data_IF_211191473655
#
_entry.id   IF_211191473655
#
_cell.length_a   1.000
_cell.length_b   1.000
_cell.length_c   1.000
_cell.angle_alpha   90.00
_cell.angle_beta   90.00
_cell.angle_gamma   90.00
#
_symmetry.space_group_name_H-M   'P 1'
#
loop_
_entity.id
_entity.type
_entity.pdbx_description
1 polymer ?
#
# COMPACT_ATOMS: atom_id res chain seq x y z
N UNK A 1 -16.33 1.64 3.22
CA UNK A 1 -15.86 1.27 4.19
C UNK A 1 -15.20 2.44 5.02
N UNK A 2 -15.63 3.45 6.56
CA UNK A 2 -14.49 4.24 6.70
C UNK A 2 -14.40 3.64 8.71
N UNK A 3 -13.32 3.93 9.10
CA UNK A 3 -13.11 4.00 10.32
C UNK A 3 -13.63 5.78 11.20
N UNK A 4 -13.73 6.04 12.19
CA UNK A 4 -14.17 7.24 12.91
C UNK A 4 -14.00 6.66 14.22
N UNK A 5 -13.69 7.91 15.24
CA UNK A 5 -13.17 7.94 16.58
C UNK A 5 -13.91 9.00 17.06
N UNK A 6 -14.98 8.88 17.37
CA UNK A 6 -15.64 9.53 18.38
C UNK A 6 -15.66 9.64 19.65
N UNK A 7 -15.50 10.91 20.59
CA UNK A 7 -14.74 11.08 21.97
C UNK A 7 -16.62 10.92 22.37
N UNK A 8 -16.16 9.67 23.77
CA UNK A 8 -17.49 9.41 24.09
C UNK A 8 -17.39 9.32 26.01
N UNK A 9 -18.52 10.18 26.30
CA UNK A 9 -17.85 10.14 27.85
C UNK A 9 -18.30 8.66 28.51
N UNK A 10 -17.84 7.95 29.75
CA UNK A 10 -17.89 6.70 30.15
C UNK A 10 -16.96 6.90 31.12
N UNK A 11 -17.72 5.50 31.96
CA UNK A 11 -17.43 5.27 33.21
C UNK A 11 -16.40 4.50 33.10
N UNK A 12 -14.81 4.80 33.70
CA UNK A 12 -13.21 4.16 33.32
C UNK A 12 -13.01 3.60 34.97
N UNK A 13 -13.69 3.29 35.71
CA UNK A 13 -13.31 3.05 37.09
C UNK A 13 -13.18 1.52 37.09
N UNK A 14 -13.87 0.63 36.27
CA UNK A 14 -14.00 -0.89 36.26
C UNK A 14 -12.11 -0.96 35.72
N UNK A 15 -11.96 0.15 34.79
CA UNK A 15 -10.35 -0.32 34.28
C UNK A 15 -9.21 0.40 35.04
N UNK A 16 -9.52 0.96 36.29
CA UNK A 16 -8.95 2.02 36.77
C UNK A 16 -9.23 3.36 36.80
N UNK A 17 -9.42 4.10 35.61
CA UNK A 17 -9.77 5.18 35.00
C UNK A 17 -10.36 5.98 36.03
N UNK A 18 -10.96 7.56 35.52
CA UNK A 18 -12.01 8.20 35.89
C UNK A 18 -13.31 7.95 36.06
N UNK A 19 -14.63 7.94 36.85
CA UNK A 19 -15.59 7.82 36.76
C UNK A 19 -16.45 8.94 35.47
N UNK A 20 -16.04 10.10 35.12
CA UNK A 20 -16.34 10.73 34.20
C UNK A 20 -15.33 10.69 33.10
N UNK A 21 -15.03 9.77 32.75
CA UNK A 21 -13.92 9.70 31.84
C UNK A 21 -13.95 9.49 30.13
N UNK A 22 -13.33 9.91 29.11
CA UNK A 22 -13.52 10.07 28.03
C UNK A 22 -12.58 9.17 27.10
N UNK A 23 -13.77 8.07 26.29
CA UNK A 23 -12.91 6.94 25.33
C UNK A 23 -13.09 7.81 24.04
N UNK A 24 -12.33 6.67 23.34
CA UNK A 24 -12.15 7.07 22.25
C UNK A 24 -12.55 5.98 21.29
N UNK A 25 -13.93 6.13 20.91
CA UNK A 25 -14.85 5.07 20.80
C UNK A 25 -14.90 3.60 19.59
N UNK A 26 -14.27 3.88 18.75
CA UNK A 26 -13.78 3.60 17.87
C UNK A 26 -15.07 3.21 16.95
N UNK A 27 -14.91 3.24 16.01
CA UNK A 27 -16.51 3.18 14.77
C UNK A 27 -16.33 3.05 13.43
N UNK A 28 -16.68 1.75 13.06
CA UNK A 28 -16.63 1.29 11.62
C UNK A 28 -18.15 1.66 10.77
N UNK A 29 -17.99 1.80 9.84
CA UNK A 29 -18.99 2.48 8.89
C UNK A 29 -18.69 1.70 7.76
N UNK A 30 -19.99 1.61 7.19
CA UNK A 30 -20.32 1.59 5.72
C UNK A 30 -21.38 2.67 4.89
N UNK A 31 -20.88 3.13 4.25
CA UNK A 31 -21.24 4.28 3.69
C UNK A 31 -21.60 4.48 2.19
N UNK A 32 -23.03 4.88 1.47
CA UNK A 32 -22.87 5.28 0.29
C UNK A 32 -22.69 6.25 -0.03
N UNK A 33 -21.61 6.18 -1.16
CA UNK A 33 -21.10 6.98 -1.42
C UNK A 33 -21.22 8.27 -2.08
N UNK A 34 -22.17 7.77 -2.97
CA UNK A 34 -23.38 9.29 -3.52
C UNK A 34 -23.83 10.37 -2.81
N UNK A 35 -24.48 9.15 -1.80
CA UNK A 35 -26.18 9.43 -0.78
C UNK A 35 -25.07 10.07 0.30
N UNK A 36 -23.90 9.67 0.62
CA UNK A 36 -23.41 9.90 2.18
C UNK A 36 -24.20 8.84 3.70
N UNK A 37 -25.24 8.13 2.79
CA UNK A 37 -26.28 7.68 3.90
C UNK A 37 -25.32 6.52 4.55
N UNK A 38 -25.37 6.49 5.56
CA UNK A 38 -24.86 4.99 6.56
C UNK A 38 -25.78 4.23 6.52
N UNK A 39 -25.00 2.87 5.56
CA UNK A 39 -25.66 1.48 5.42
C UNK A 39 -25.34 0.31 6.67
N UNK A 40 -24.06 0.58 7.55
CA UNK A 40 -23.95 0.12 8.56
C UNK A 40 -23.20 0.88 9.00
N UNK A 41 -23.00 0.42 10.87
CA UNK A 41 -22.33 0.43 11.66
C UNK A 41 -21.84 -0.03 12.68
N UNK A 42 -20.84 -0.18 13.21
CA UNK A 42 -20.38 -0.71 14.07
C UNK A 42 -19.74 0.53 15.12
N UNK A 43 -20.25 -0.26 16.42
CA UNK A 43 -19.20 0.60 17.99
C UNK A 43 -18.51 -0.36 18.29
N UNK A 44 -16.92 -0.21 18.65
CA UNK A 44 -16.46 -1.36 19.14
C UNK A 44 -16.42 -1.50 20.99
N UNK A 45 -16.73 0.07 21.26
CA UNK A 45 -17.69 -0.03 22.46
C UNK A 45 -18.89 -0.50 23.10
N UNK A 46 -19.85 -1.05 22.11
CA UNK A 46 -20.92 -2.06 22.43
C UNK A 46 -20.63 -3.33 22.44
N UNK A 47 -19.30 -3.75 21.92
CA UNK A 47 -18.88 -5.32 21.50
C UNK A 47 -17.52 -5.77 21.97
N UNK A 48 -16.29 -4.67 23.10
CA UNK A 48 -14.78 -4.83 23.27
C UNK A 48 -14.92 -4.47 24.06
N UNK A 49 -14.62 -4.90 24.87
CA UNK A 49 -14.37 -4.34 26.72
C UNK A 49 -13.66 -3.36 26.83
N UNK A 50 -13.13 -2.67 27.68
CA UNK A 50 -12.23 -1.81 28.05
C UNK A 50 -10.82 -2.26 28.46
N UNK A 51 -11.23 -3.50 29.34
CA UNK A 51 -10.14 -4.02 29.98
C UNK A 51 -9.65 -4.89 28.72
N UNK A 52 -10.01 -5.39 27.84
CA UNK A 52 -9.21 -6.10 26.66
C UNK A 52 -7.82 -4.88 26.04
N UNK A 53 -8.15 -3.75 26.25
CA UNK A 53 -6.73 -2.64 25.96
C UNK A 53 -5.49 -3.27 26.51
N UNK A 54 -4.18 -3.00 26.05
CA UNK A 54 -3.03 -3.07 26.91
C UNK A 54 -2.60 -1.39 26.75
N UNK A 55 -3.45 -0.62 26.43
CA UNK A 55 -3.11 0.66 26.83
C UNK A 55 -2.94 1.23 28.54
N UNK A 56 -2.48 2.21 28.59
CA UNK A 56 -2.51 2.68 29.93
C UNK A 56 -3.70 3.67 30.12
N UNK A 57 -4.52 3.30 31.16
CA UNK A 57 -5.82 3.89 31.57
C UNK A 57 -5.53 5.52 31.68
N UNK A 58 -5.99 6.73 31.06
CA UNK A 58 -5.77 7.77 31.64
C UNK A 58 -6.79 8.45 32.81
N UNK A 59 -5.60 9.08 34.06
CA UNK A 59 -6.03 9.31 35.08
C UNK A 59 -6.71 10.22 35.72
N UNK A 60 -5.93 11.19 34.47
CA UNK A 60 -6.10 12.81 33.94
C UNK A 60 -7.04 13.16 33.80
N UNK A 61 -7.98 14.66 34.64
CA UNK A 61 -9.06 15.33 33.31
C UNK A 61 -8.47 15.65 32.45
N UNK A 62 -9.45 15.50 31.27
CA UNK A 62 -9.21 16.42 29.56
C UNK A 62 -8.22 15.68 28.69
N UNK A 63 -7.68 13.62 29.66
CA UNK A 63 -7.04 13.02 28.53
C UNK A 63 -8.42 12.24 27.74
N UNK A 64 -7.90 11.58 26.64
CA UNK A 64 -8.94 10.26 26.29
C UNK A 64 -8.29 8.89 26.28
N UNK A 65 -8.67 7.89 27.00
CA UNK A 65 -8.42 6.56 26.53
C UNK A 65 -8.90 6.07 25.42
N UNK A 66 -7.41 6.06 24.39
CA UNK A 66 -7.81 5.12 23.21
C UNK A 66 -7.37 3.85 23.43
N UNK A 67 -8.95 3.33 23.33
CA UNK A 67 -8.90 1.62 24.45
C UNK A 67 -8.19 1.01 22.67
N UNK A 68 -8.65 1.25 21.59
CA UNK A 68 -9.11 -0.08 20.43
C UNK A 68 -8.65 0.57 19.92
N UNK A 69 -7.92 1.34 19.01
CA UNK A 69 -7.68 1.91 17.82
C UNK A 69 -7.66 1.07 16.62
N UNK A 70 -8.65 0.87 15.97
CA UNK A 70 -9.12 -0.08 14.51
C UNK A 70 -8.34 1.01 13.70
N UNK A 71 -7.17 0.11 13.21
CA UNK A 71 -6.12 0.71 12.06
C UNK A 71 -6.69 -0.08 10.32
N UNK A 72 -7.13 -1.10 10.46
CA UNK A 72 -7.19 -1.76 8.91
C UNK A 72 -8.98 -2.58 9.41
N UNK A 73 -9.60 -1.66 7.79
CA UNK A 73 -10.75 -2.93 7.74
C UNK A 73 -10.57 -3.48 6.33
N UNK A 74 -11.78 -4.46 5.77
CA UNK A 74 -11.60 -5.20 5.02
C UNK A 74 -12.87 -6.42 5.21
N UNK A 75 -13.60 -6.06 3.50
CA UNK A 75 -14.79 -7.43 3.46
C UNK A 75 -13.92 -8.83 2.88
N UNK A 76 -14.17 -9.71 4.15
CA UNK A 76 -13.76 -10.96 3.99
C UNK A 76 -14.60 -11.64 3.13
N UNK A 77 -14.01 -12.81 2.61
CA UNK A 77 -14.75 -13.84 1.31
C UNK A 77 -16.45 -13.84 1.51
N UNK A 78 -16.25 -14.32 3.05
CA UNK A 78 -17.45 -14.67 3.11
C UNK A 78 -18.63 -13.56 3.62
N UNK A 79 -18.33 -12.16 3.01
CA UNK A 79 -19.10 -10.93 3.29
C UNK A 79 -18.95 -10.58 4.44
N UNK A 80 -18.09 -10.83 5.65
CA UNK A 80 -17.70 -10.20 6.97
C UNK A 80 -16.83 -9.41 6.87
N UNK A 81 -16.51 -8.64 8.21
CA UNK A 81 -15.61 -7.89 8.44
C UNK A 81 -14.58 -8.53 9.09
N UNK A 82 -13.36 -7.91 8.38
CA UNK A 82 -12.71 -8.02 9.47
C UNK A 82 -11.83 -6.78 9.65
N UNK A 83 -11.61 -6.63 11.21
CA UNK A 83 -11.50 -4.94 11.98
C UNK A 83 -9.85 -5.61 12.39
N UNK A 84 -8.87 -4.96 12.01
CA UNK A 84 -7.51 -5.18 13.46
C UNK A 84 -7.21 -3.35 13.99
N UNK A 85 -7.52 -4.46 15.54
CA UNK A 85 -7.36 -3.23 16.01
C UNK A 85 -6.13 -3.10 17.34
N UNK A 86 -5.13 -2.11 17.10
CA UNK A 86 -3.54 -1.73 17.88
C UNK A 86 -3.53 -2.13 18.92
N UNK A 87 -4.48 -1.20 19.83
CA UNK A 87 -4.17 -1.42 21.39
C UNK A 87 -5.18 -2.03 22.19
N UNK A 88 -5.53 -3.68 21.51
CA UNK A 88 -6.37 -4.88 21.99
C UNK A 88 -5.18 -6.23 21.59
N UNK A 89 -4.38 -6.12 20.53
CA UNK A 89 -3.24 -6.73 19.76
C UNK A 89 -4.07 -7.86 19.12
N UNK A 90 -5.23 -7.48 18.83
CA UNK A 90 -6.27 -8.27 17.89
C UNK A 90 -6.95 -7.93 17.02
N UNK A 91 -7.30 -9.05 16.07
CA UNK A 91 -7.77 -8.70 14.89
C UNK A 91 -9.31 -9.83 14.62
N UNK A 92 -10.25 -8.57 14.65
CA UNK A 92 -11.27 -9.11 15.17
C UNK A 92 -12.48 -9.27 13.51
N UNK A 93 -12.97 -10.28 13.45
CA UNK A 93 -14.23 -10.78 11.85
C UNK A 93 -15.87 -10.30 13.02
N UNK A 94 -16.26 -9.74 12.41
CA UNK A 94 -17.21 -8.99 12.41
C UNK A 94 -18.49 -9.36 11.49
N UNK A 95 -19.70 -9.89 11.70
CA UNK A 95 -21.02 -10.44 11.24
C UNK A 95 -21.26 -8.87 10.38
N UNK A 96 -20.96 -8.52 9.07
CA UNK A 96 -22.06 -7.68 8.49
C UNK A 96 -23.56 -7.26 8.97
N UNK A 97 -24.26 -8.58 8.97
CA UNK A 97 -25.74 -7.98 9.00
C UNK A 97 -25.96 -7.79 10.33
N UNK A 98 -25.38 -8.24 11.07
CA UNK A 98 -25.81 -8.74 12.97
C UNK A 98 -24.90 -7.51 13.80
N UNK A 99 -23.62 -7.33 13.22
CA UNK A 99 -22.45 -6.37 14.27
C UNK A 99 -22.09 -7.66 15.13
N UNK A 100 -22.24 -8.51 15.20
CA UNK A 100 -21.33 -9.50 16.19
C UNK A 100 -20.26 -9.93 15.68
N UNK A 101 -19.53 -10.21 16.61
CA UNK A 101 -17.76 -10.26 16.69
C UNK A 101 -17.91 -11.79 17.05
N UNK A 102 -17.97 -12.47 15.30
CA UNK A 102 -17.50 -13.88 15.50
C UNK A 102 -16.48 -14.92 16.01
N UNK A 103 -15.45 -13.69 15.79
CA UNK A 103 -14.18 -14.57 16.49
C UNK A 103 -13.06 -13.24 16.72
N UNK A 104 -12.34 -13.84 17.65
CA UNK A 104 -10.99 -12.46 17.70
C UNK A 104 -9.39 -13.11 17.74
N UNK A 105 -8.60 -13.03 17.19
CA UNK A 105 -7.35 -13.53 16.84
C UNK A 105 -6.54 -12.60 17.37
N UNK A 106 -5.83 -12.84 18.53
CA UNK A 106 -4.87 -12.37 19.62
C UNK A 106 -5.33 -12.06 20.53
N UNK A 107 -4.48 -10.96 21.34
CA UNK A 107 -4.55 -10.06 22.50
C UNK A 107 -5.31 -11.11 23.49
N UNK A 108 -6.18 -10.37 24.40
CA UNK A 108 -6.24 -11.35 25.82
C UNK A 108 -7.61 -11.82 25.92
N UNK A 109 -8.38 -11.44 24.80
CA UNK A 109 -9.55 -12.61 24.55
C UNK A 109 -9.10 -13.77 23.27
N UNK A 110 -8.50 -13.86 23.02
CA UNK A 110 -7.79 -14.53 21.47
C UNK A 110 -9.25 -15.81 21.81
N UNK A 111 -9.67 -15.95 20.47
CA UNK A 111 -10.77 -17.35 20.34
C UNK A 111 -9.71 -18.32 19.79
N UNK A 112 -8.64 -18.37 19.39
CA UNK A 112 -7.83 -18.93 18.42
C UNK A 112 -6.98 -19.40 19.61
N UNK A 113 -6.43 -21.04 19.38
CA UNK A 113 -4.86 -21.44 19.99
C UNK A 113 -4.10 -20.92 19.13
N UNK A 114 -2.76 -19.84 19.67
CA UNK A 114 -2.22 -19.22 18.94
C UNK A 114 -0.35 -20.46 18.77
N UNK A 115 -0.26 -20.75 17.86
CA UNK A 115 0.64 -21.42 17.54
C UNK A 115 2.02 -20.64 17.84
N UNK A 116 3.16 -21.22 17.68
CA UNK A 116 4.52 -20.70 17.81
C UNK A 116 4.74 -19.74 16.66
N UNK A 117 4.96 -19.14 16.89
CA UNK A 117 5.49 -17.36 15.97
C UNK A 117 4.24 -16.89 15.62
N UNK A 118 2.83 -17.02 15.97
CA UNK A 118 1.95 -16.35 15.45
C UNK A 118 1.32 -15.05 16.13
N UNK A 119 2.12 -14.83 17.30
CA UNK A 119 1.46 -13.71 18.28
C UNK A 119 2.34 -12.40 17.44
N UNK A 120 1.87 -11.52 17.43
CA UNK A 120 1.64 -10.06 16.87
C UNK A 120 1.42 -8.97 17.80
N UNK A 121 2.03 -7.84 17.63
CA UNK A 121 1.76 -6.79 19.06
C UNK A 121 1.67 -5.41 17.98
N UNK A 122 0.61 -4.68 18.52
CA UNK A 122 -0.03 -3.23 17.68
C UNK A 122 0.12 -3.34 16.41
N UNK A 123 -0.61 -4.43 15.51
CA UNK A 123 -0.40 -4.47 14.52
C UNK A 123 -1.10 -3.95 13.66
N UNK A 124 -0.87 -4.04 11.92
CA UNK A 124 -1.92 -3.21 11.13
C UNK A 124 -1.83 -4.52 10.05
N UNK A 125 -2.79 -3.82 9.15
CA UNK A 125 -3.22 -4.56 7.87
C UNK A 125 -3.62 -5.52 7.92
N UNK A 126 -4.64 -6.23 8.83
CA UNK A 126 -5.02 -7.48 8.53
C UNK A 126 -6.03 -7.58 7.57
N UNK A 127 -5.37 -8.41 6.37
CA UNK A 127 -6.31 -9.09 5.16
C UNK A 127 -6.35 -10.10 4.70
N UNK A 128 -7.46 -10.76 4.45
CA UNK A 128 -7.77 -12.35 3.56
C UNK A 128 -7.33 -12.24 2.23
N UNK A 129 -6.07 -12.92 2.41
CA UNK A 129 -4.92 -13.53 1.12
C UNK A 129 -6.08 -14.45 -0.51
N UNK A 130 -6.22 -14.29 -1.34
CA UNK A 130 -6.52 -14.89 -2.24
C UNK A 130 -6.72 -16.65 -2.29
N UNK A 131 -5.53 -17.24 -1.12
CA UNK A 131 -5.45 -18.64 -1.31
C UNK A 131 -6.19 -18.89 0.44
N UNK A 132 -6.53 -17.90 1.45
CA UNK A 132 -7.13 -18.14 2.37
C UNK A 132 -6.78 -17.48 3.79
N UNK A 133 -5.65 -17.47 3.88
CA UNK A 133 -4.48 -17.21 4.51
C UNK A 133 -4.47 -15.60 5.14
N UNK A 134 -4.05 -15.19 6.30
CA UNK A 134 -4.42 -13.97 6.79
C UNK A 134 -3.10 -13.46 6.72
N UNK A 135 -2.66 -12.53 6.04
CA UNK A 135 -1.41 -11.46 6.34
C UNK A 135 -1.87 -10.25 7.03
N UNK A 136 -0.89 -9.97 7.93
CA UNK A 136 -0.65 -8.85 8.55
C UNK A 136 0.67 -8.02 8.61
N UNK A 137 0.70 -7.19 8.97
CA UNK A 137 2.22 -6.51 9.32
C UNK A 137 2.08 -6.25 10.63
N UNK A 138 2.90 -7.19 11.34
CA UNK A 138 3.41 -6.81 13.08
C UNK A 138 4.08 -5.77 13.31
N UNK A 139 3.78 -4.98 13.70
CA UNK A 139 4.71 -3.58 14.26
C UNK A 139 5.57 -4.15 15.33
N UNK A 140 5.15 -5.26 16.24
CA UNK A 140 5.45 -5.43 17.56
C UNK A 140 6.39 -4.24 18.16
N UNK A 141 5.39 -3.04 18.10
CA UNK A 141 5.65 -2.02 18.88
C UNK A 141 5.20 -1.82 20.56
N UNK A 142 5.80 -1.09 21.14
CA UNK A 142 5.79 -0.75 22.64
C UNK A 142 4.60 -0.92 22.99
N UNK A 143 4.22 -1.21 24.66
CA UNK A 143 5.07 -1.29 25.42
C UNK A 143 5.75 -2.77 25.42
N UNK A 144 5.35 -3.55 25.00
CA UNK A 144 5.86 -4.42 24.93
C UNK A 144 6.61 -5.01 22.99
N UNK A 145 7.69 -5.31 23.17
CA UNK A 145 8.42 -5.58 22.19
C UNK A 145 9.18 -6.49 22.19
N UNK A 146 9.60 -7.42 20.99
CA UNK A 146 10.53 -8.68 20.47
C UNK A 146 11.74 -7.88 20.00
N UNK A 147 11.86 -6.57 19.71
CA UNK A 147 12.94 -5.99 18.73
C UNK A 147 12.66 -5.50 17.33
N UNK A 148 11.76 -6.24 16.59
CA UNK A 148 11.62 -6.54 14.83
C UNK A 148 10.02 -6.03 14.52
N UNK A 149 10.19 -5.48 13.63
CA UNK A 149 8.57 -5.70 12.68
C UNK A 149 8.83 -6.42 11.59
N UNK A 150 7.59 -6.65 11.74
CA UNK A 150 7.76 -8.45 10.64
C UNK A 150 6.88 -8.33 9.62
N UNK A 151 6.55 -9.17 8.36
CA UNK A 151 4.86 -9.36 7.83
C UNK A 151 4.78 -10.18 8.12
N UNK A 152 3.83 -11.08 8.46
CA UNK A 152 3.54 -12.55 8.80
C UNK A 152 1.95 -12.83 7.93
N UNK A 153 2.38 -14.16 7.71
CA UNK A 153 0.71 -14.93 6.88
C UNK A 153 0.45 -15.92 8.12
N UNK A 154 -0.98 -15.70 8.03
CA UNK A 154 -1.40 -16.91 9.39
C UNK A 154 -2.41 -17.88 8.65
N UNK A 155 -2.24 -19.25 8.98
CA UNK A 155 -3.34 -20.25 8.22
C UNK A 155 -4.27 -20.38 9.35
N UNK A 156 -5.34 -20.27 9.19
CA UNK A 156 -6.48 -20.16 10.40
C UNK A 156 -7.48 -21.24 10.52
N UNK A 157 -7.84 -21.94 11.09
CA UNK A 157 -8.09 -23.17 11.39
C UNK A 157 -9.37 -22.81 12.18
N UNK A 158 -10.51 -22.37 11.52
CA UNK A 158 -12.06 -21.75 12.12
C UNK A 158 -13.29 -23.04 13.06
N UNK A 159 -12.47 -24.28 12.79
CA UNK A 159 -13.14 -25.21 13.63
C UNK A 159 -12.39 -25.44 14.42
N UNK A 160 -11.75 -25.59 14.67
CA UNK A 160 -10.88 -26.03 15.61
C UNK A 160 -9.79 -24.51 16.17
N UNK A 161 -10.47 -23.88 16.19
CA UNK A 161 -10.08 -22.58 16.51
C UNK A 161 -8.32 -22.26 16.51
N UNK A 162 -8.08 -22.68 15.48
CA UNK A 162 -6.02 -22.69 15.44
C UNK A 162 -5.08 -21.57 14.71
N UNK A 163 -4.66 -20.99 15.41
CA UNK A 163 -3.96 -20.19 14.48
C UNK A 163 -2.74 -21.12 14.30
N UNK A 164 -2.18 -20.66 13.40
CA UNK A 164 -0.49 -21.22 12.87
C UNK A 164 0.03 -20.67 11.44
N UNK A 165 1.57 -20.16 11.85
CA UNK A 165 2.44 -19.25 10.99
C UNK A 165 2.28 -19.87 9.63
N UNK A 166 2.24 -19.57 8.64
CA UNK A 166 2.40 -20.08 7.21
C UNK A 166 3.92 -18.98 6.72
N UNK A 167 4.06 -18.12 7.19
CA UNK A 167 5.46 -17.53 6.76
C UNK A 167 5.56 -16.36 7.43
N UNK A 168 6.93 -16.15 7.71
CA UNK A 168 6.95 -14.69 7.99
C UNK A 168 8.68 -14.23 7.06
N UNK A 169 8.30 -12.34 7.10
CA UNK A 169 9.25 -12.06 6.17
C UNK A 169 9.58 -10.92 7.17
N UNK A 170 11.18 -10.84 7.51
CA UNK A 170 12.12 -10.19 8.63
C UNK A 170 12.93 -9.50 7.21
N UNK A 171 13.17 -8.22 7.89
CA UNK A 171 14.54 -7.41 7.21
C UNK A 171 15.67 -7.54 7.75
N UNK A 172 16.94 -7.71 6.60
CA UNK A 172 18.21 -7.81 7.50
C UNK A 172 18.62 -6.92 8.24
N UNK A 173 17.87 -5.76 8.47
CA UNK A 173 18.64 -4.46 9.37
C UNK A 173 17.17 -4.29 10.51
N UNK A 174 16.21 -5.69 10.96
CA UNK A 174 14.97 -5.38 11.70
C UNK A 174 14.50 -4.26 12.04
N UNK A 175 14.14 -3.35 11.48
CA UNK A 175 13.67 -2.33 11.56
C UNK A 175 12.37 -2.51 12.64
N UNK A 176 11.88 -1.49 13.18
CA UNK A 176 11.07 -1.24 14.47
C UNK A 176 9.94 -0.47 14.00
N UNK A 177 9.13 -0.26 13.31
CA UNK A 177 7.61 0.28 13.01
C UNK A 177 6.63 0.23 13.69
N UNK A 178 6.74 1.49 14.75
CA UNK A 178 6.19 1.84 16.06
C UNK A 178 4.50 1.90 15.54
N UNK A 179 4.41 2.20 14.41
CA UNK A 179 2.96 2.45 13.97
C UNK A 179 3.11 2.63 12.60
N UNK A 180 1.97 2.25 12.06
CA UNK A 180 1.41 2.12 10.48
C UNK A 180 1.96 1.20 9.75
N UNK A 181 2.03 1.40 8.14
CA UNK A 181 2.89 -0.17 8.05
C UNK A 181 1.42 -1.16 7.05
N UNK A 182 2.15 -1.81 6.54
CA UNK A 182 1.22 -2.88 5.60
C UNK A 182 1.94 -4.26 5.04
N UNK A 183 1.36 -5.25 4.48
CA UNK A 183 2.11 -6.51 3.73
C UNK A 183 0.79 -6.67 2.78
N UNK A 184 1.65 -6.04 0.99
CA UNK A 184 0.53 -5.89 0.11
C UNK A 184 0.81 -7.86 -0.72
N UNK A 185 0.34 -8.12 -1.08
CA UNK A 185 0.30 -9.24 -2.14
C UNK A 185 0.08 -9.20 -3.14
N UNK A 186 1.32 -9.38 -3.76
CA UNK A 186 1.54 -9.26 -5.29
C UNK A 186 1.49 -10.55 -6.05
N UNK A 187 1.07 -10.26 -7.34
CA UNK A 187 0.95 -11.32 -8.28
C UNK A 187 2.45 -12.20 -8.36
N UNK A 188 2.15 -13.25 -8.32
CA UNK A 188 3.40 -14.44 -8.66
C UNK A 188 3.96 -14.47 -7.56
N UNK A 189 3.31 -14.06 -6.21
CA UNK A 189 3.34 -14.48 -4.58
C UNK A 189 4.64 -14.18 -3.47
N UNK A 190 5.12 -12.68 -4.36
CA UNK A 190 5.81 -11.96 -3.68
C UNK A 190 4.99 -11.02 -2.87
N UNK A 191 5.61 -10.55 -1.81
CA UNK A 191 5.11 -9.36 -1.01
C UNK A 191 5.86 -7.81 -1.06
N UNK A 192 5.15 -6.79 -0.94
CA UNK A 192 5.63 -5.68 -0.96
C UNK A 192 5.49 -5.74 0.79
N UNK A 193 6.23 -4.77 1.92
CA UNK A 193 6.03 -4.46 3.04
C UNK A 193 6.41 -2.83 2.94
N UNK A 194 5.35 -2.00 3.30
CA UNK A 194 6.00 -0.92 3.72
C UNK A 194 5.71 -0.55 5.44
N UNK A 195 6.97 -0.05 5.61
CA UNK A 195 7.88 -0.26 7.44
C UNK A 195 6.73 0.58 8.03
N UNK A 196 5.96 1.73 7.35
CA UNK A 196 5.10 2.49 8.37
C UNK A 196 5.80 3.67 8.52
N UNK A 197 6.18 3.88 10.14
CA UNK A 197 6.90 4.93 10.73
C UNK A 197 8.49 5.08 10.51
N UNK A 198 8.55 3.86 9.76
CA UNK A 198 10.34 4.23 9.20
C UNK A 198 10.17 3.60 7.86
N UNK A 199 11.01 4.88 7.25
CA UNK A 199 11.46 5.42 6.01
C UNK A 199 11.79 3.72 4.74
N UNK A 200 11.15 2.80 5.06
CA UNK A 200 11.46 1.38 4.27
C UNK A 200 10.13 1.13 3.49
N UNK A 201 10.53 1.10 2.36
CA UNK A 201 10.15 -0.29 1.74
C UNK A 201 10.72 -1.44 1.23
N UNK A 202 10.44 -2.70 1.40
CA UNK A 202 10.82 -3.81 0.59
C UNK A 202 9.63 -4.72 -0.22
N UNK A 203 10.33 -5.28 -0.48
CA UNK A 203 9.71 -6.42 -1.71
C UNK A 203 10.35 -7.96 -1.13
N UNK A 204 9.68 -9.09 -0.78
CA UNK A 204 10.42 -10.22 -0.85
C UNK A 204 9.47 -10.86 -1.81
N UNK A 205 10.37 -12.17 -2.05
CA UNK A 205 9.57 -13.12 -2.70
C UNK A 205 9.21 -14.31 -1.58
N UNK A 206 8.45 -15.14 -2.24
CA UNK A 206 7.17 -15.64 -1.36
C UNK A 206 7.93 -16.59 -0.10
N UNK A 207 9.34 -16.72 -0.37
CA UNK A 207 10.36 -17.71 0.17
C UNK A 207 10.73 -16.51 1.32
N UNK A 208 10.60 -15.18 1.13
CA UNK A 208 11.85 -14.36 2.09
C UNK A 208 13.10 -13.53 1.80
N UNK A 209 13.02 -13.80 0.89
CA UNK A 209 14.30 -13.24 0.31
C UNK A 209 14.11 -12.14 -0.04
N UNK A 210 14.77 -10.86 0.65
CA UNK A 210 14.46 -9.72 0.06
C UNK A 210 14.83 -9.41 -1.82
N UNK A 211 14.02 -8.67 -2.11
CA UNK A 211 14.08 -8.76 -4.09
C UNK A 211 14.52 -7.11 -4.10
N UNK A 212 13.96 -6.04 -3.34
CA UNK A 212 13.77 -4.40 -3.48
C UNK A 212 14.02 -4.10 -2.03
N UNK A 213 14.68 -3.07 -1.87
CA UNK A 213 14.93 -2.34 -0.59
C UNK A 213 15.09 -0.63 -0.84
N UNK A 214 13.98 0.08 -0.71
CA UNK A 214 14.20 1.55 -0.78
C UNK A 214 13.77 2.02 0.59
N UNK A 215 14.79 3.10 0.58
CA UNK A 215 14.66 3.96 1.55
C UNK A 215 14.00 5.71 1.53
N UNK A 216 13.57 6.14 1.87
CA UNK A 216 12.53 7.54 1.64
C UNK A 216 13.88 8.19 2.71
N UNK A 217 14.41 9.45 2.35
CA UNK A 217 15.00 10.72 3.45
C UNK A 217 14.48 10.21 4.75
N UNK A 218 15.69 10.38 5.58
CA UNK A 218 15.49 10.70 6.88
C UNK A 218 14.23 11.87 7.43
N UNK A 219 13.37 11.68 8.17
CA UNK A 219 12.35 12.55 8.80
C UNK A 219 11.03 12.16 7.90
N UNK A 220 10.81 11.63 6.66
CA UNK A 220 9.66 11.16 5.88
C UNK A 220 9.35 9.57 6.54
N UNK A 221 8.29 9.41 6.70
CA UNK A 221 7.18 7.87 6.82
C UNK A 221 6.40 7.65 5.62
N UNK A 222 5.79 6.91 6.14
CA UNK A 222 4.43 6.15 4.80
C UNK A 222 3.34 5.49 5.64
N UNK A 223 2.43 6.46 5.62
CA UNK A 223 1.66 5.23 6.28
C UNK A 223 1.22 3.84 5.62
N UNK A 224 1.37 3.98 4.50
CA UNK A 224 1.33 2.66 3.59
C UNK A 224 2.09 2.88 2.30
N UNK A 225 2.79 1.59 1.65
CA UNK A 225 3.20 1.01 0.59
C UNK A 225 2.27 0.25 -0.20
N UNK A 226 1.99 0.59 -1.71
CA UNK A 226 1.63 -0.13 -2.53
C UNK A 226 2.15 -0.49 -3.96
N UNK A 227 2.26 -1.17 -4.31
CA UNK A 227 2.69 -1.38 -6.20
C UNK A 227 1.66 -2.01 -6.82
N UNK A 228 1.52 -1.31 -7.63
CA UNK A 228 -0.02 -1.48 -8.14
C UNK A 228 0.55 -1.16 -9.78
N UNK A 229 -0.28 -2.04 -11.01
CA UNK A 229 0.02 -1.93 -12.11
C UNK A 229 -0.65 -0.42 -12.53
N UNK A 230 -0.15 0.66 -13.23
CA UNK A 230 0.05 2.06 -13.93
C UNK A 230 0.18 2.17 -14.75
N UNK A 231 -0.65 2.75 -15.55
CA UNK A 231 -0.54 3.54 -17.16
C UNK A 231 -0.62 4.37 -17.18
N UNK A 232 0.50 5.24 -17.45
CA UNK A 232 0.11 6.70 -17.70
C UNK A 232 0.17 7.40 -19.32
N UNK A 233 -0.63 7.56 -19.64
CA UNK A 233 -0.89 8.40 -21.02
C UNK A 233 -1.08 10.11 -20.57
N UNK A 234 0.19 10.84 -20.66
CA UNK A 234 0.31 12.13 -20.55
C UNK A 234 -0.59 13.05 -21.85
N UNK A 235 -0.68 14.17 -21.38
CA UNK A 235 -1.92 14.85 -21.92
C UNK A 235 -0.79 16.06 -22.89
N UNK A 236 0.41 15.96 -22.66
CA UNK A 236 1.78 16.93 -23.36
C UNK A 236 1.75 16.03 -24.23
N UNK A 237 2.45 16.73 -25.35
CA UNK A 237 3.48 15.53 -27.02
C UNK A 237 4.52 14.90 -26.13
N UNK A 238 5.13 14.13 -26.68
CA UNK A 238 6.46 13.11 -26.57
C UNK A 238 7.26 14.53 -26.81
N UNK A 239 8.10 14.45 -26.08
CA UNK A 239 10.04 15.34 -26.14
C UNK A 239 10.76 14.79 -27.30
N UNK A 240 11.61 15.78 -27.93
CA UNK A 240 12.40 15.30 -28.82
C UNK A 240 13.63 16.14 -28.69
N UNK A 241 14.63 15.49 -28.30
CA UNK A 241 15.99 16.33 -28.70
C UNK A 241 16.84 15.45 -29.17
N UNK A 242 17.98 16.18 -30.35
CA UNK A 242 18.68 16.21 -31.47
C UNK A 242 19.90 16.52 -30.71
N UNK A 243 21.18 15.75 -31.07
CA UNK A 243 22.28 15.74 -31.51
C UNK A 243 23.09 15.43 -32.71
N UNK A 244 23.64 17.01 -33.78
CA UNK A 244 24.11 16.49 -34.85
C UNK A 244 25.75 16.40 -34.76
N UNK A 245 26.05 15.20 -35.22
CA UNK A 245 27.53 14.61 -35.41
C UNK A 245 28.06 15.09 -36.68
N UNK A 246 29.62 14.55 -36.78
CA UNK A 246 30.31 14.55 -37.66
C UNK A 246 29.60 14.48 -39.30
N UNK A 247 29.61 15.11 -40.31
CA UNK A 247 29.04 14.77 -41.70
C UNK A 247 27.28 14.97 -41.37
N UNK A 248 27.10 15.63 -40.64
CA UNK A 248 25.60 15.78 -40.73
C UNK A 248 24.52 15.10 -40.55
N UNK A 249 24.41 13.87 -39.74
CA UNK A 249 24.26 12.63 -39.31
C UNK A 249 23.49 13.19 -37.64
N UNK A 250 22.21 12.90 -37.61
CA UNK A 250 21.76 13.28 -36.80
C UNK A 250 21.38 12.05 -35.47
N UNK A 251 21.64 11.78 -34.35
CA UNK A 251 21.12 11.46 -33.40
C UNK A 251 20.00 12.00 -32.12
N UNK A 252 18.38 11.06 -32.56
CA UNK A 252 17.44 11.85 -32.30
C UNK A 252 17.46 11.05 -30.05
N UNK A 253 17.05 11.98 -29.17
CA UNK A 253 16.98 11.28 -28.24
C UNK A 253 15.22 11.47 -28.07
N UNK A 254 14.33 11.21 -27.84
CA UNK A 254 13.02 10.50 -27.69
C UNK A 254 12.34 10.39 -26.13
N UNK A 255 11.56 10.88 -25.81
CA UNK A 255 11.12 10.60 -24.18
C UNK A 255 9.53 11.49 -23.71
N UNK A 256 9.53 10.37 -23.01
CA UNK A 256 7.83 10.92 -22.67
C UNK A 256 7.33 10.68 -21.07
N UNK A 257 7.37 11.88 -20.49
CA UNK A 257 7.87 11.50 -19.28
C UNK A 257 6.16 11.55 -18.60
N UNK A 258 6.11 9.76 -17.58
CA UNK A 258 4.86 9.69 -17.67
C UNK A 258 4.12 8.61 -18.61
N UNK A 259 4.34 8.47 -19.76
CA UNK A 259 3.68 7.44 -20.81
C UNK A 259 4.68 5.95 -20.34
N UNK A 260 3.46 5.36 -19.96
CA UNK A 260 3.64 4.31 -19.87
C UNK A 260 3.59 2.67 -21.18
N UNK A 261 2.80 3.43 -21.83
CA UNK A 261 2.47 2.47 -23.49
C UNK A 261 3.47 2.44 -24.50
N UNK A 262 4.30 3.28 -24.12
CA UNK A 262 5.54 3.27 -25.95
C UNK A 262 6.24 2.41 -25.64
N UNK A 263 6.23 1.54 -26.81
CA UNK A 263 6.95 0.02 -26.99
C UNK A 263 8.12 0.47 -28.31
N UNK A 264 7.58 1.46 -28.75
CA UNK A 264 8.76 1.58 -30.44
C UNK A 264 8.87 3.19 -30.25
N UNK A 265 9.80 3.78 -30.91
CA UNK A 265 9.71 5.28 -31.10
C UNK A 265 10.16 5.32 -32.66
N UNK A 266 9.39 6.02 -33.57
CA UNK A 266 9.88 6.36 -34.92
C UNK A 266 10.37 7.72 -34.96
N UNK A 267 11.63 7.82 -35.67
CA UNK A 267 11.97 9.11 -36.05
C UNK A 267 11.36 9.51 -37.34
N UNK A 268 10.61 10.35 -37.50
CA UNK A 268 10.08 11.38 -38.86
C UNK A 268 11.04 12.34 -38.97
N UNK A 269 11.35 12.20 -40.40
CA UNK A 269 12.60 13.27 -41.07
C UNK A 269 12.25 13.40 -42.34
N UNK A 270 12.19 14.87 -42.53
CA UNK A 270 11.91 15.70 -44.22
C UNK A 270 12.86 16.80 -44.40
N UNK A 271 12.48 17.37 -45.77
CA UNK A 271 13.00 18.56 -46.35
C UNK A 271 12.09 19.89 -45.35
N UNK A 272 10.78 19.62 -45.08
CA UNK A 272 10.34 20.85 -44.70
C UNK A 272 9.23 19.99 -43.36
N UNK A 273 8.68 20.81 -42.15
CA UNK A 273 8.11 20.26 -41.57
C UNK A 273 6.93 19.74 -41.38
N UNK A 274 6.37 19.89 -42.95
CA UNK A 274 4.54 18.83 -43.11
C UNK A 274 5.20 17.98 -44.18
N UNK A 275 6.00 17.72 -44.20
CA UNK A 275 7.02 16.71 -45.22
C UNK A 275 8.15 15.63 -44.71
N UNK A 276 7.42 14.90 -43.77
CA UNK A 276 8.30 14.08 -43.02
C UNK A 276 7.65 12.54 -43.51
N UNK A 277 9.19 11.70 -43.27
CA UNK A 277 8.81 10.81 -43.56
C UNK A 277 9.79 9.73 -42.52
N UNK A 278 9.56 7.98 -42.93
CA UNK A 278 9.81 7.57 -41.23
C UNK A 278 11.57 7.05 -41.98
N UNK A 279 12.63 7.76 -40.79
CA UNK A 279 13.84 8.03 -41.52
C UNK A 279 14.93 6.77 -40.47
N UNK A 280 14.27 6.15 -39.31
CA UNK A 280 14.76 4.83 -38.36
C UNK A 280 13.73 4.74 -37.38
N UNK A 281 14.03 3.65 -36.53
CA UNK A 281 13.02 3.40 -35.31
C UNK A 281 13.97 2.89 -34.39
N UNK A 282 13.36 3.13 -33.05
CA UNK A 282 14.09 2.22 -31.74
C UNK A 282 12.81 1.78 -30.75
N UNK A 283 13.27 0.29 -30.17
CA UNK A 283 12.51 0.05 -29.12
C UNK A 283 12.64 0.79 -28.05
N UNK A 284 11.51 0.99 -27.63
CA UNK A 284 11.80 2.05 -25.83
C UNK A 284 12.57 1.56 -25.05
N UNK A 285 13.76 2.57 -24.78
CA UNK A 285 14.93 1.85 -23.41
C UNK A 285 14.79 2.98 -22.64
N UNK A 286 14.48 2.42 -21.32
CA UNK A 286 14.09 3.41 -20.20
C UNK A 286 13.57 4.60 -19.85
N UNK A 287 14.12 6.01 -19.80
CA UNK A 287 13.33 7.24 -20.13
C UNK A 287 13.78 7.52 -21.33
N UNK A 288 14.79 7.48 -21.78
CA UNK A 288 14.96 8.49 -23.30
C UNK A 288 15.95 7.47 -24.24
N UNK A 289 15.33 7.77 -25.38
CA UNK A 289 15.79 6.32 -26.20
C UNK A 289 16.38 6.98 -27.38
N UNK A 290 17.71 6.64 -28.05
CA UNK A 290 18.36 7.46 -28.62
C UNK A 290 18.67 6.69 -29.90
N UNK A 291 17.96 7.34 -31.15
CA UNK A 291 17.88 6.37 -32.29
C UNK A 291 18.93 7.36 -33.19
N UNK A 292 19.86 6.67 -33.98
CA UNK A 292 21.24 7.07 -35.11
C UNK A 292 20.39 7.05 -36.30
N UNK A 293 21.09 8.06 -37.76
CA UNK A 293 21.09 7.74 -38.77
C UNK A 293 20.03 8.74 -39.24
N UNK A 294 18.94 9.72 -38.55
CA UNK A 294 18.33 10.84 -39.17
C UNK A 294 19.58 11.56 -40.34
N UNK A 295 18.75 12.60 -41.67
CA UNK A 295 19.79 12.86 -41.99
C UNK A 295 18.54 14.25 -42.67
N UNK A 296 17.94 15.15 -42.12
CA UNK A 296 16.98 15.78 -42.30
C UNK A 296 17.17 17.42 -41.76
N UNK A 297 16.80 18.34 -42.42
CA UNK A 297 16.63 19.87 -41.43
C UNK A 297 15.59 19.42 -40.93
N UNK A 298 14.50 18.77 -40.77
CA UNK A 298 13.46 18.62 -39.85
C UNK A 298 12.84 17.72 -39.47
N UNK A 299 13.45 17.46 -37.81
CA UNK A 299 13.00 15.64 -37.73
C UNK A 299 11.43 15.86 -36.07
N UNK A 300 10.63 14.75 -36.16
CA UNK A 300 10.33 14.43 -35.39
C UNK A 300 10.11 13.12 -34.76
N UNK A 301 9.41 12.91 -33.26
CA UNK A 301 9.51 11.27 -33.02
C UNK A 301 7.74 11.02 -33.10
N UNK A 302 7.40 9.61 -33.74
CA UNK A 302 5.95 9.40 -32.82
C UNK A 302 6.47 8.19 -32.19
N UNK A 303 5.32 8.25 -30.99
CA UNK A 303 5.50 6.94 -30.16
C UNK A 303 4.13 5.82 -30.70
N UNK A 304 4.86 4.69 -30.86
CA UNK A 304 3.93 3.64 -31.04
C UNK A 304 4.06 2.64 -29.57
N UNK A 305 2.71 1.88 -29.65
CA UNK A 305 2.01 1.27 -28.83
C UNK A 305 2.80 -0.64 -29.68
N UNK A 306 2.57 -1.41 -28.30
CA UNK A 306 2.82 -2.85 -28.61
C UNK A 306 2.23 -3.60 -30.10
N UNK A 307 0.98 -2.77 -30.65
CA UNK A 307 0.57 -3.35 -31.74
C UNK A 307 0.71 -2.55 -33.04
N UNK A 308 2.09 -1.32 -32.55
CA UNK A 308 2.41 -0.92 -33.86
C UNK A 308 1.10 0.76 -33.91
N UNK A 309 0.26 1.15 -33.12
CA UNK A 309 -1.08 1.90 -33.39
C UNK A 309 0.04 3.08 -32.90
N UNK A 310 0.01 4.10 -33.38
CA UNK A 310 0.26 5.56 -32.94
C UNK A 310 -0.67 6.38 -31.64
N UNK A 311 0.71 6.40 -30.88
CA UNK A 311 -0.02 6.78 -29.51
C UNK A 311 -0.20 8.88 -29.56
N UNK A 312 1.17 9.16 -29.82
CA UNK A 312 1.47 10.42 -30.69
C UNK A 312 2.32 10.89 -31.26
N UNK A 313 2.54 11.96 -31.65
CA UNK A 313 4.03 12.51 -32.20
C UNK A 313 4.50 13.84 -31.14
N UNK A 314 5.86 13.77 -31.16
CA UNK A 314 6.26 15.23 -31.05
C UNK A 314 6.12 16.59 -31.77
N UNK A 315 6.29 17.42 -31.04
CA UNK A 315 6.49 18.61 -32.14
C UNK A 315 7.75 18.61 -32.71
N UNK A 316 7.98 18.85 -34.15
CA UNK A 316 8.75 19.06 -35.35
C UNK A 316 9.80 20.22 -34.51
N UNK A 317 11.00 19.30 -34.77
CA UNK A 317 12.27 20.28 -34.36
C UNK A 317 13.40 20.15 -35.41
N UNK A 318 14.03 21.92 -35.48
CA UNK A 318 15.12 21.84 -36.41
C UNK A 318 16.38 21.73 -35.64
N UNK A 319 17.28 20.59 -36.08
CA UNK A 319 18.60 20.32 -35.75
C UNK A 319 19.65 21.26 -35.65
N UNK A 320 19.36 22.30 -34.29
CA UNK A 320 20.19 24.04 -34.82
C UNK A 320 21.27 24.01 -35.19
N UNK A 321 21.76 24.56 -35.93
CA UNK A 321 23.30 24.91 -36.56
C UNK A 321 23.41 25.58 -35.19
#
# INVERSE_FOLDING_TARGET
>A
LIMAYPMVKRDLSAVGGLEDGTVLGGVVQEVDIETGAVLFEWRALDHVGLDESYKEVPTEPGKFFDYFHANSIDIDRDGNLLVSARHTHAVYKIDRETGRVIWRLGGKESDFRMGPGTNFLSQHDARRRPDGTLSIFDNDAPPETNGESRGIVLDLDQDDMRATLEREYLHQNAPLARSQGNLQSLPGGNVLIGYGSEPIIAEFSRDGRLLFDARLPEGYDTYRAYRLPWTGRPVDPPDVAVEVGDGGEITVYASWNGATEVAEWQVLAGPEPDELSVAGSGVRDGFETAIAGARAPFVAVRALDDSGEELAVSEVVEPDG
#
